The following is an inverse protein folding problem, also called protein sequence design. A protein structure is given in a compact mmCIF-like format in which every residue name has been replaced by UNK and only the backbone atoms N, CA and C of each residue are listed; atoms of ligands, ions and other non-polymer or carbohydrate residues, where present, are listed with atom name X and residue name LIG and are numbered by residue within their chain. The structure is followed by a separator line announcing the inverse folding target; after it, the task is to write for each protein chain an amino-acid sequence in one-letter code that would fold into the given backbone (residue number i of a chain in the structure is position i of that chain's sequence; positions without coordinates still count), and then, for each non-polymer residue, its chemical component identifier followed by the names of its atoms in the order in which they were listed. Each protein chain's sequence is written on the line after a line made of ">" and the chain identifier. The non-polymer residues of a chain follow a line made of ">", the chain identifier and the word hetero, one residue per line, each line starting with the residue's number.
data_IF_075717144400
#
_entry.id   IF_075717144400
#
_cell.length_a   1.000
_cell.length_b   1.000
_cell.length_c   1.000
_cell.angle_alpha   90.00
_cell.angle_beta   90.00
_cell.angle_gamma   90.00
#
_symmetry.space_group_name_H-M   'P 1'
#
loop_
_entity.id
_entity.type
_entity.pdbx_description
1 polymer ?
#
# COMPACT_ATOMS: atom_id res chain seq x y z
N UNK A 1 17.97 -21.21 -35.41
CA UNK A 1 16.54 -21.93 -34.42
C UNK A 1 16.19 -20.40 -34.45
N UNK A 2 15.28 -20.28 -35.25
CA UNK A 2 14.37 -18.46 -35.23
C UNK A 2 12.98 -19.19 -35.29
N UNK A 3 12.74 -18.69 -34.16
CA UNK A 3 11.23 -18.45 -33.46
C UNK A 3 10.47 -17.75 -34.17
N UNK A 4 9.61 -18.26 -35.24
CA UNK A 4 8.41 -17.11 -36.15
C UNK A 4 7.23 -16.96 -35.44
N UNK A 5 7.46 -15.61 -34.59
CA UNK A 5 5.92 -15.03 -34.42
C UNK A 5 4.91 -14.72 -35.53
N UNK A 6 4.12 -15.65 -35.30
CA UNK A 6 2.81 -15.20 -36.31
C UNK A 6 1.79 -13.67 -35.74
N UNK A 7 2.00 -13.10 -36.31
CA UNK A 7 1.27 -11.85 -36.59
C UNK A 7 0.22 -12.10 -37.49
N UNK A 8 -1.17 -11.91 -37.30
CA UNK A 8 -2.10 -10.87 -38.01
C UNK A 8 -3.11 -11.03 -38.22
N UNK A 9 -3.91 -10.10 -37.20
CA UNK A 9 -4.79 -9.75 -38.12
C UNK A 9 -4.94 -8.43 -36.84
N UNK A 10 -5.25 -6.93 -36.97
CA UNK A 10 -5.51 -6.18 -38.37
C UNK A 10 -6.93 -5.52 -37.91
N UNK A 11 -6.61 -4.34 -37.50
CA UNK A 11 -5.93 -2.80 -38.28
C UNK A 11 -6.44 -2.06 -37.24
N UNK A 12 -6.93 -0.88 -37.08
CA UNK A 12 -5.13 -0.01 -37.10
C UNK A 12 -4.92 1.23 -36.11
N UNK A 13 -3.93 1.52 -35.82
CA UNK A 13 -3.53 3.70 -35.30
C UNK A 13 -3.35 3.70 -34.19
N UNK A 14 -1.99 3.84 -34.14
CA UNK A 14 -1.69 5.26 -33.32
C UNK A 14 -1.49 5.31 -31.88
N UNK A 15 -0.59 4.94 -31.02
CA UNK A 15 -0.14 5.48 -29.78
C UNK A 15 -0.01 7.04 -30.08
N UNK A 16 -0.58 7.99 -29.80
CA UNK A 16 0.08 9.15 -29.38
C UNK A 16 -0.97 9.78 -28.60
N UNK A 17 0.12 9.95 -27.34
CA UNK A 17 0.05 11.70 -27.09
C UNK A 17 -1.40 12.03 -25.88
N UNK A 18 -0.85 11.92 -24.61
CA UNK A 18 -2.01 12.89 -23.76
C UNK A 18 -2.18 13.99 -24.89
N UNK A 19 -3.36 14.39 -24.12
CA UNK A 19 -4.01 15.73 -24.22
C UNK A 19 -5.89 15.82 -24.38
N UNK A 20 -6.06 15.88 -23.20
CA UNK A 20 -7.51 16.68 -22.92
C UNK A 20 -8.13 17.23 -24.47
N UNK A 21 -9.36 17.10 -24.72
CA UNK A 21 -10.37 18.48 -24.75
C UNK A 21 -10.80 18.87 -23.80
N UNK A 22 -10.47 20.20 -23.65
CA UNK A 22 -11.79 20.81 -23.02
C UNK A 22 -13.12 21.32 -23.50
N UNK A 23 -14.43 21.04 -23.08
CA UNK A 23 -15.42 21.75 -23.10
C UNK A 23 -16.53 21.70 -23.88
N UNK A 24 -17.74 21.10 -24.05
CA UNK A 24 -19.00 21.55 -24.00
C UNK A 24 -19.81 20.03 -23.93
N UNK A 25 -20.56 19.59 -22.83
CA UNK A 25 -21.40 20.50 -22.24
C UNK A 25 -21.74 20.53 -21.03
N UNK A 26 -22.44 21.59 -20.05
CA UNK A 26 -22.79 21.60 -19.23
C UNK A 26 -24.18 20.54 -18.46
N UNK A 27 -23.94 19.66 -17.77
CA UNK A 27 -24.93 19.33 -16.67
C UNK A 27 -24.38 18.77 -15.57
N UNK A 28 -24.61 19.47 -14.24
CA UNK A 28 -24.62 18.70 -12.72
C UNK A 28 -23.77 18.84 -12.26
N UNK A 29 -23.93 19.96 -11.13
CA UNK A 29 -22.33 20.30 -10.22
C UNK A 29 -23.13 19.13 -9.09
N UNK A 30 -22.46 17.70 -9.50
CA UNK A 30 -21.99 16.80 -8.47
C UNK A 30 -20.58 15.89 -8.76
N UNK A 31 -19.78 15.77 -7.63
CA UNK A 31 -18.46 15.46 -8.04
C UNK A 31 -18.55 13.78 -7.96
N UNK A 32 -18.98 13.71 -9.38
CA UNK A 32 -19.24 12.16 -9.56
C UNK A 32 -17.90 11.54 -10.25
N UNK A 33 -17.27 10.51 -9.69
CA UNK A 33 -15.92 10.38 -10.50
C UNK A 33 -16.15 9.11 -11.46
N UNK A 34 -16.46 9.59 -12.73
CA UNK A 34 -16.74 8.95 -14.18
C UNK A 34 -15.37 8.36 -14.38
N UNK A 35 -15.65 6.90 -14.41
CA UNK A 35 -14.50 6.02 -15.10
C UNK A 35 -15.22 6.02 -16.58
N UNK A 36 -13.97 6.38 -17.56
CA UNK A 36 -13.89 6.51 -19.17
C UNK A 36 -13.00 5.55 -19.36
N UNK A 37 -13.22 4.51 -20.32
CA UNK A 37 -14.40 4.09 -20.35
C UNK A 37 -15.46 3.51 -19.66
N UNK A 38 -16.74 3.64 -19.93
CA UNK A 38 -17.54 3.05 -18.64
C UNK A 38 -17.99 1.80 -18.77
N UNK A 39 -17.46 0.57 -19.98
CA UNK A 39 -17.34 -0.86 -20.08
C UNK A 39 -16.63 -0.84 -20.94
N UNK A 40 -15.01 -2.02 -20.53
CA UNK A 40 -13.99 -2.60 -20.57
C UNK A 40 -14.32 -4.00 -20.73
N UNK A 41 -14.47 -5.07 -21.55
CA UNK A 41 -14.65 -6.37 -21.98
C UNK A 41 -15.88 -6.81 -22.09
N UNK A 42 -16.91 -5.79 -21.89
CA UNK A 42 -18.24 -5.94 -21.27
C UNK A 42 -18.75 -5.95 -19.56
N UNK A 43 -18.12 -5.61 -19.03
CA UNK A 43 -18.31 -5.09 -17.88
C UNK A 43 -18.11 -3.73 -17.68
N UNK A 44 -19.29 -3.89 -17.06
CA UNK A 44 -19.44 -2.21 -16.14
C UNK A 44 -18.88 -2.06 -15.23
N UNK A 45 -18.31 -0.64 -14.75
CA UNK A 45 -17.23 -0.26 -13.28
C UNK A 45 -18.19 -0.29 -12.46
N UNK A 46 -17.55 -0.79 -11.13
CA UNK A 46 -17.74 -0.86 -9.82
C UNK A 46 -18.04 0.31 -9.28
N UNK A 47 -19.42 1.07 -9.07
CA UNK A 47 -19.34 1.97 -9.25
C UNK A 47 -19.63 2.36 -7.42
N UNK A 48 -19.50 1.44 -6.79
CA UNK A 48 -19.42 1.48 -4.86
C UNK A 48 -17.44 2.05 -4.56
N UNK A 49 -16.63 1.34 -5.67
CA UNK A 49 -15.04 1.13 -5.56
C UNK A 49 -15.02 2.72 -6.08
N UNK A 50 -15.27 3.21 -7.33
CA UNK A 50 -15.29 4.94 -7.60
C UNK A 50 -15.47 6.04 -6.70
N UNK A 51 -16.47 5.98 -5.67
CA UNK A 51 -17.06 6.47 -4.93
C UNK A 51 -16.09 6.59 -3.61
N UNK A 52 -15.70 5.43 -3.23
CA UNK A 52 -14.41 5.36 -2.08
C UNK A 52 -13.38 5.55 -2.05
N UNK A 53 -12.89 4.73 -3.53
CA UNK A 53 -11.48 4.69 -3.78
C UNK A 53 -10.82 6.04 -4.67
N UNK A 54 -11.98 6.58 -5.35
CA UNK A 54 -11.51 7.05 -7.06
C UNK A 54 -10.57 6.24 -8.08
N UNK A 55 -10.82 5.15 -7.81
CA UNK A 55 -10.91 4.00 -8.60
C UNK A 55 -11.36 3.53 -9.72
N UNK A 56 -10.77 3.06 -11.07
CA UNK A 56 -11.46 2.57 -12.02
C UNK A 56 -11.70 0.83 -12.22
N UNK A 57 -12.30 0.45 -11.72
CA UNK A 57 -12.83 -1.60 -11.63
C UNK A 57 -14.01 -1.63 -12.28
N UNK A 58 -13.55 -2.63 -13.10
CA UNK A 58 -14.31 -3.49 -14.03
C UNK A 58 -14.60 -5.03 -14.00
N UNK A 59 -13.38 -5.62 -13.88
CA UNK A 59 -13.57 -7.10 -13.67
C UNK A 59 -14.45 -7.55 -12.76
N UNK A 60 -14.71 -8.34 -12.08
CA UNK A 60 -15.04 -8.91 -11.01
C UNK A 60 -13.82 -9.68 -10.20
N UNK A 61 -12.70 -9.87 -11.00
CA UNK A 61 -11.23 -9.90 -10.08
C UNK A 61 -10.50 -9.24 -9.68
N UNK A 62 -10.31 -7.92 -10.83
CA UNK A 62 -9.84 -6.57 -9.97
C UNK A 62 -10.47 -6.65 -9.27
N UNK A 63 -12.15 -6.56 -9.04
CA UNK A 63 -12.84 -6.24 -7.36
C UNK A 63 -12.19 -6.93 -6.09
N UNK A 64 -11.88 -8.20 -6.61
CA UNK A 64 -11.55 -9.19 -5.59
C UNK A 64 -10.09 -8.67 -5.13
N UNK A 65 -9.11 -8.74 -6.03
CA UNK A 65 -8.11 -8.35 -5.64
C UNK A 65 -7.59 -6.70 -5.04
N UNK A 66 -8.88 -5.93 -5.24
CA UNK A 66 -8.49 -5.14 -4.11
C UNK A 66 -9.22 -5.21 -2.74
N UNK A 67 -10.70 -5.95 -2.65
CA UNK A 67 -11.30 -6.18 -1.35
C UNK A 67 -10.16 -6.83 -0.63
N UNK A 68 -9.74 -7.99 -1.11
CA UNK A 68 -8.05 -8.64 -0.90
C UNK A 68 -7.07 -8.05 -0.38
N UNK A 69 -6.79 -7.19 -0.82
CA UNK A 69 -6.14 -6.20 -0.49
C UNK A 69 -6.05 -4.95 0.29
N UNK A 70 -7.37 -5.02 0.17
CA UNK A 70 -7.49 -4.41 1.62
C UNK A 70 -7.70 -4.89 3.09
N UNK A 71 -8.15 -6.30 2.76
CA UNK A 71 -8.45 -7.15 4.02
C UNK A 71 -6.87 -7.60 5.01
N UNK A 72 -6.35 -7.58 3.55
CA UNK A 72 -4.75 -7.66 4.06
C UNK A 72 -4.03 -6.79 4.94
N UNK A 73 -4.53 -5.33 4.36
CA UNK A 73 -3.77 -4.38 5.16
C UNK A 73 -4.52 -4.50 6.26
N UNK A 74 -6.07 -4.34 6.52
CA UNK A 74 -6.74 -4.60 8.11
C UNK A 74 -6.22 -5.36 8.95
N UNK A 75 -5.47 -6.70 8.14
CA UNK A 75 -5.03 -7.86 9.05
C UNK A 75 -3.44 -7.26 9.80
N UNK A 76 -2.64 -7.05 8.80
CA UNK A 76 -1.74 -6.26 9.35
C UNK A 76 -1.73 -5.08 10.06
N UNK A 77 -2.74 -4.12 10.05
CA UNK A 77 -2.69 -2.82 11.13
C UNK A 77 -3.08 -3.58 12.26
N UNK A 78 -3.84 -4.68 12.39
CA UNK A 78 -4.46 -5.49 13.91
C UNK A 78 -3.40 -6.23 14.26
N UNK A 79 -2.43 -7.03 13.77
CA UNK A 79 -1.51 -7.68 14.14
C UNK A 79 -0.56 -6.98 14.38
N UNK A 80 -0.18 -5.82 14.17
CA UNK A 80 1.15 -4.69 14.85
C UNK A 80 0.98 -4.35 16.01
N UNK A 81 -0.41 -4.08 16.54
CA UNK A 81 -0.94 -3.44 17.79
C UNK A 81 -0.95 -4.68 19.17
N UNK A 82 -1.33 -5.89 18.68
CA UNK A 82 -0.83 -6.84 20.11
C UNK A 82 0.50 -7.03 20.01
N UNK A 83 1.99 -6.89 19.22
CA UNK A 83 2.87 -7.19 18.99
C UNK A 83 3.51 -5.93 19.86
N UNK A 84 2.72 -4.59 19.60
CA UNK A 84 3.45 -3.62 20.22
C UNK A 84 3.37 -3.46 21.90
N UNK A 85 2.13 -4.15 22.41
CA UNK A 85 1.30 -4.28 23.57
C UNK A 85 2.23 -5.33 24.35
N UNK A 86 2.44 -6.73 23.80
CA UNK A 86 2.35 -7.35 24.29
C UNK A 86 4.57 -7.30 24.79
N UNK A 87 4.91 -6.49 23.64
CA UNK A 87 6.29 -6.09 23.79
C UNK A 87 6.53 -5.18 25.47
N UNK A 88 5.60 -4.21 25.18
CA UNK A 88 5.62 -3.17 26.25
C UNK A 88 5.27 -3.91 27.62
N UNK A 89 4.27 -4.80 27.60
CA UNK A 89 3.89 -5.65 28.81
C UNK A 89 4.94 -6.12 29.45
N UNK A 90 6.13 -7.31 28.33
CA UNK A 90 6.62 -8.39 29.13
C UNK A 90 8.20 -7.36 28.99
N UNK A 91 8.53 -6.06 28.92
CA UNK A 91 9.41 -5.47 29.15
C UNK A 91 10.66 -6.54 28.53
N UNK A 92 10.65 -7.33 27.27
CA UNK A 92 11.57 -8.11 26.64
C UNK A 92 11.24 -7.94 25.17
N UNK A 93 11.91 -8.25 23.75
CA UNK A 93 12.08 -8.48 22.66
C UNK A 93 12.16 -9.71 22.10
N UNK A 94 11.89 -10.73 23.06
CA UNK A 94 12.58 -12.30 22.56
C UNK A 94 11.57 -12.73 21.71
N UNK A 95 12.11 -12.91 20.70
CA UNK A 95 12.07 -13.74 19.14
C UNK A 95 11.50 -12.38 17.80
N UNK A 96 11.98 -11.40 18.35
CA UNK A 96 12.01 -10.44 17.29
C UNK A 96 13.38 -10.59 16.83
N UNK A 97 13.95 -10.22 15.13
CA UNK A 97 15.12 -10.08 14.48
C UNK A 97 15.44 -8.62 14.22
N UNK A 98 16.35 -7.76 15.32
CA UNK A 98 17.09 -6.71 14.11
C UNK A 98 16.82 -6.67 13.18
N UNK A 99 17.63 -7.45 11.69
CA UNK A 99 17.59 -7.07 10.49
C UNK A 99 16.35 -7.35 9.79
N UNK A 100 15.45 -7.59 10.44
CA UNK A 100 13.56 -8.26 9.87
C UNK A 100 13.22 -6.39 10.09
N UNK A 101 12.97 -6.24 11.00
CA UNK A 101 12.75 -4.71 11.49
C UNK A 101 13.50 -3.83 10.60
N UNK A 102 15.36 -3.44 10.45
CA UNK A 102 15.22 -2.88 9.86
C UNK A 102 15.23 -2.85 8.15
N UNK A 103 14.69 -3.71 7.97
CA UNK A 103 13.90 -4.53 6.29
C UNK A 103 12.62 -3.78 6.21
N UNK A 104 11.75 -4.35 7.42
CA UNK A 104 10.38 -3.16 7.53
C UNK A 104 10.40 -1.88 7.37
N UNK A 105 11.15 -0.87 8.25
CA UNK A 105 11.06 0.35 8.59
C UNK A 105 11.78 0.79 6.90
N UNK A 106 12.82 0.07 6.54
CA UNK A 106 13.39 0.57 5.13
C UNK A 106 12.07 0.77 4.09
N UNK A 107 11.47 -0.62 4.10
CA UNK A 107 10.29 -0.96 2.73
C UNK A 107 9.07 0.24 3.36
N UNK A 108 8.91 0.41 4.39
CA UNK A 108 7.50 1.32 5.09
C UNK A 108 8.32 2.90 4.43
N UNK A 109 9.08 3.13 4.63
CA UNK A 109 9.68 4.48 4.63
C UNK A 109 10.28 4.74 3.12
N UNK A 110 10.37 3.64 2.22
CA UNK A 110 10.19 3.83 0.73
C UNK A 110 8.59 3.45 0.40
N UNK A 111 7.80 3.43 0.69
CA UNK A 111 6.42 3.19 0.61
C UNK A 111 6.03 4.66 0.49
N UNK A 112 5.98 4.89 1.90
CA UNK A 112 5.54 6.75 1.96
C UNK A 112 6.37 7.56 1.69
N UNK A 113 7.52 7.51 1.35
CA UNK A 113 8.22 8.25 0.17
C UNK A 113 7.65 8.53 -1.35
N UNK A 114 7.55 7.12 -1.94
CA UNK A 114 6.46 6.90 -3.47
C UNK A 114 5.32 7.82 -3.06
N UNK A 115 4.52 7.12 -1.98
CA UNK A 115 3.24 7.82 -2.04
C UNK A 115 3.35 9.22 -1.93
N UNK A 116 4.64 10.08 -1.03
CA UNK A 116 4.68 11.43 -1.22
C UNK A 116 4.69 11.94 -2.63
N UNK A 117 5.93 11.57 -3.44
CA UNK A 117 6.02 11.64 -4.57
C UNK A 117 5.22 11.52 -5.83
N UNK A 118 4.38 10.75 -5.87
CA UNK A 118 3.10 10.64 -6.46
C UNK A 118 2.21 11.31 -6.47
N UNK A 119 2.04 11.91 -5.41
CA UNK A 119 0.88 12.84 -4.78
C UNK A 119 -0.57 11.55 -4.79
N UNK A 120 -0.23 10.26 -3.86
CA UNK A 120 -0.98 8.97 -3.61
C UNK A 120 -2.44 9.52 -3.07
N UNK A 121 -3.87 8.88 -3.35
CA UNK A 121 -4.54 8.78 -2.79
C UNK A 121 -4.37 8.88 -0.97
N UNK A 122 -5.02 9.63 -0.59
CA UNK A 122 -5.01 9.98 1.18
C UNK A 122 -4.65 8.44 2.12
N UNK A 123 -5.56 7.80 1.66
CA UNK A 123 -5.74 6.38 2.50
C UNK A 123 -4.14 5.64 2.85
N UNK A 124 -3.28 5.81 1.22
CA UNK A 124 -2.39 5.01 1.31
C UNK A 124 -1.14 5.80 2.05
N UNK A 125 -0.97 7.41 2.13
CA UNK A 125 0.00 8.14 3.23
C UNK A 125 -0.53 7.82 3.94
N UNK A 126 -1.39 7.71 4.72
CA UNK A 126 -2.55 7.61 5.73
C UNK A 126 -1.70 5.60 6.38
N UNK A 127 -2.29 4.81 6.08
CA UNK A 127 -1.65 3.61 5.89
C UNK A 127 -0.55 3.39 6.09
N UNK A 128 0.75 3.66 5.04
CA UNK A 128 2.29 3.95 4.98
C UNK A 128 2.77 4.90 6.13
N UNK A 129 2.12 5.81 6.81
CA UNK A 129 2.56 6.75 7.58
C UNK A 129 2.44 5.92 9.32
N UNK A 130 1.48 5.23 9.57
CA UNK A 130 0.80 4.58 10.36
C UNK A 130 2.11 3.23 10.38
N UNK A 131 2.56 2.65 9.42
CA UNK A 131 3.61 1.48 9.53
C UNK A 131 5.24 1.74 9.58
N UNK A 132 5.18 3.37 9.07
CA UNK A 132 6.27 4.02 9.50
C UNK A 132 6.54 3.94 11.43
N UNK A 133 5.63 4.57 11.92
CA UNK A 133 5.81 5.09 13.33
C UNK A 133 5.40 3.97 13.87
N UNK A 134 4.89 3.02 13.81
CA UNK A 134 4.61 1.49 14.49
C UNK A 134 6.26 0.75 14.27
N UNK A 135 6.96 0.84 13.37
CA UNK A 135 8.42 0.15 13.22
C UNK A 135 9.44 1.06 13.59
N UNK A 136 9.70 2.36 13.62
CA UNK A 136 10.04 3.34 14.82
C UNK A 136 10.08 3.22 16.36
N UNK A 137 8.54 3.02 16.68
CA UNK A 137 8.18 2.45 17.50
C UNK A 137 8.85 1.29 18.46
N UNK A 138 8.75 0.34 17.37
CA UNK A 138 8.94 -1.11 17.79
C UNK A 138 10.84 -1.64 17.66
N UNK A 139 11.35 -0.61 16.90
CA UNK A 139 12.37 -0.60 16.96
C UNK A 139 13.05 0.39 17.93
N UNK A 140 12.48 1.15 18.64
CA UNK A 140 12.91 2.11 19.92
C UNK A 140 12.82 1.28 20.90
N UNK A 141 11.88 0.18 21.08
CA UNK A 141 11.52 -0.66 22.35
C UNK A 141 12.66 -1.76 21.95
N UNK A 142 12.63 -1.78 20.66
CA UNK A 142 14.00 -3.20 20.37
C UNK A 142 15.17 -2.84 21.28
N UNK A 143 15.53 -1.63 20.93
CA UNK A 143 17.05 -0.62 21.16
C UNK A 143 16.93 -0.93 22.96
N UNK A 144 15.60 0.01 23.14
CA UNK A 144 15.87 -0.09 24.81
C UNK A 144 16.00 -1.19 25.56
N UNK A 145 15.46 -2.43 25.15
CA UNK A 145 15.23 -3.50 26.40
C UNK A 145 16.83 -4.14 26.04
N UNK A 146 16.84 -4.33 24.76
CA UNK A 146 18.40 -4.97 24.76
C UNK A 146 19.82 -4.14 25.61
N UNK A 147 19.24 -3.17 24.79
CA UNK A 147 20.14 -2.31 26.28
C UNK A 147 20.57 -2.47 27.16
N UNK A 148 19.44 -2.78 27.75
CA UNK A 148 18.74 -2.31 29.15
C UNK A 148 19.51 -4.05 29.83
N UNK A 149 19.24 -5.10 29.23
CA UNK A 149 19.37 -6.53 29.25
C UNK A 149 21.04 -6.13 29.70
N UNK A 150 21.77 -5.78 28.08
CA UNK A 150 23.28 -5.72 28.09
C UNK A 150 23.87 -5.16 29.71
N UNK A 151 23.14 -3.65 29.89
CA UNK A 151 23.93 -3.21 30.91
C UNK A 151 23.90 -3.97 32.26
N UNK A 152 22.49 -4.48 32.38
CA UNK A 152 22.35 -5.53 33.27
C UNK A 152 23.26 -7.05 33.43
N UNK A 153 23.82 -7.29 32.73
CA UNK A 153 24.33 -8.27 32.38
C UNK A 153 25.71 -7.86 32.63
N UNK A 154 26.46 -6.64 31.92
CA UNK A 154 27.90 -6.50 32.66
C UNK A 154 27.78 -5.84 34.31
N UNK A 155 26.43 -5.49 35.06
CA UNK A 155 26.82 -5.22 36.71
C UNK A 155 26.79 -6.57 36.95
N UNK A 156 26.40 -7.97 37.01
CA UNK A 156 26.89 -8.89 37.49
C UNK A 156 27.87 -9.43 37.15
N UNK A 157 28.74 -9.26 36.04
CA UNK A 157 30.07 -9.99 35.66
C UNK A 157 31.49 -9.08 36.16
N UNK A 158 31.15 -7.91 36.28
CA UNK A 158 32.26 -7.08 36.64
C UNK A 158 32.07 -6.65 38.38
#
# INVERSE_FOLDING_TARGET
>A
MRFRLESEDGSPGRERAAQQPASTHLVSARMDCVCLPSVKDGFAFNPWLSSFMHMCVYTPLDTLAVVLGFLNIAFWLVSQMPQLIENYRRGSVVGLSFSFLLGWCFADTAALVGCLLTAQEAYMIGTSGYFCLSDVLLMGQFAYYTMREARARRAVDG
#
